data_IF_550198495832
#
_entry.id   IF_550198495832
#
_cell.length_a   1.000
_cell.length_b   1.000
_cell.length_c   1.000
_cell.angle_alpha   90.00
_cell.angle_beta   90.00
_cell.angle_gamma   90.00
#
_symmetry.space_group_name_H-M   'P 1'
#
loop_
_entity.id
_entity.type
_entity.pdbx_description
1 polymer ?
#
# COMPACT_ATOMS: atom_id res chain seq x y z
N UNK A 1 10.11 -1.56 -23.47
CA UNK A 1 9.94 -0.49 -22.21
C UNK A 1 10.64 0.45 -22.03
N UNK A 2 10.30 1.75 -21.57
CA UNK A 2 11.41 2.71 -21.79
C UNK A 2 11.52 3.44 -19.58
N UNK A 3 12.82 3.66 -19.31
CA UNK A 3 13.29 4.02 -17.96
C UNK A 3 13.21 5.14 -18.01
N UNK A 4 12.56 6.70 -17.36
CA UNK A 4 12.73 7.80 -16.96
C UNK A 4 12.60 8.32 -16.22
N UNK A 5 14.13 9.52 -16.00
CA UNK A 5 13.89 10.18 -14.03
C UNK A 5 13.74 11.16 -14.26
N UNK A 6 12.87 12.09 -15.12
CA UNK A 6 12.30 13.16 -15.27
C UNK A 6 11.22 13.23 -15.38
N UNK A 7 10.85 14.80 -14.64
CA UNK A 7 8.83 14.70 -14.73
C UNK A 7 8.49 14.99 -16.34
N UNK A 8 9.70 15.98 -16.85
CA UNK A 8 9.14 16.35 -18.40
C UNK A 8 9.32 15.03 -19.56
N UNK A 9 10.59 13.94 -19.10
CA UNK A 9 10.08 12.73 -19.61
C UNK A 9 8.92 11.88 -19.83
N UNK A 10 8.25 12.19 -18.48
CA UNK A 10 6.87 11.16 -18.52
C UNK A 10 6.27 12.17 -19.00
N UNK A 11 5.86 13.49 -18.86
CA UNK A 11 4.45 14.51 -19.38
C UNK A 11 4.64 14.33 -20.92
N UNK A 12 5.95 14.13 -21.48
CA UNK A 12 5.95 14.02 -22.93
C UNK A 12 5.36 12.90 -23.55
N UNK A 13 5.65 11.97 -22.77
CA UNK A 13 5.57 10.75 -23.57
C UNK A 13 4.19 10.18 -23.09
N UNK A 14 3.08 10.23 -21.86
CA UNK A 14 1.96 10.14 -21.54
C UNK A 14 0.89 10.97 -22.41
N UNK A 15 1.51 12.43 -22.77
CA UNK A 15 0.82 13.42 -23.69
C UNK A 15 0.90 12.82 -25.29
N UNK A 16 1.79 12.25 -25.62
CA UNK A 16 1.85 11.12 -26.89
C UNK A 16 1.10 9.99 -26.95
N UNK A 17 0.77 9.63 -25.54
CA UNK A 17 0.05 8.58 -25.72
C UNK A 17 -1.21 9.01 -25.83
N UNK A 18 -1.70 9.59 -24.78
CA UNK A 18 -3.10 10.26 -24.77
C UNK A 18 -3.96 10.78 -26.06
N UNK A 19 -2.98 11.79 -27.09
CA UNK A 19 -3.19 11.77 -28.39
C UNK A 19 -3.39 10.38 -29.65
N UNK A 20 -2.81 9.63 -28.81
CA UNK A 20 -3.49 8.32 -29.98
C UNK A 20 -4.37 7.75 -29.51
N UNK A 21 -4.84 7.76 -28.15
CA UNK A 21 -6.50 7.57 -27.57
C UNK A 21 -6.25 6.20 -26.76
N UNK A 22 -4.71 5.99 -26.14
CA UNK A 22 -5.09 5.86 -25.15
C UNK A 22 -5.15 6.16 -23.83
N UNK A 23 -5.49 5.15 -23.10
CA UNK A 23 -5.97 5.04 -21.58
C UNK A 23 -4.50 4.96 -21.27
N UNK A 24 -3.93 5.26 -19.79
CA UNK A 24 -2.94 5.29 -18.78
C UNK A 24 -3.60 4.58 -17.70
N UNK A 25 -2.70 3.48 -17.19
CA UNK A 25 -2.93 2.82 -15.96
C UNK A 25 -1.59 3.06 -15.07
N UNK A 26 -1.82 3.46 -14.02
CA UNK A 26 -0.54 3.91 -12.68
C UNK A 26 -0.44 3.14 -11.97
N UNK A 27 0.86 2.23 -11.54
CA UNK A 27 0.94 1.86 -10.30
C UNK A 27 2.50 1.76 -9.65
N UNK A 28 1.78 3.27 -8.64
CA UNK A 28 2.90 3.83 -8.38
C UNK A 28 3.47 2.87 -7.16
N UNK A 29 5.08 2.80 -6.92
CA UNK A 29 5.35 1.82 -5.87
C UNK A 29 6.37 2.44 -5.49
N UNK A 30 7.36 1.74 -4.21
CA UNK A 30 8.50 2.46 -3.51
C UNK A 30 9.63 1.85 -4.51
N UNK A 31 9.87 0.46 -5.35
CA UNK A 31 10.41 -0.37 -5.94
C UNK A 31 10.72 -1.81 -4.35
N UNK A 32 11.61 -2.80 -5.54
CA UNK A 32 11.78 -4.06 -4.89
C UNK A 32 11.09 -4.51 -5.20
N UNK A 33 9.92 -4.79 -6.00
CA UNK A 33 8.82 -5.51 -6.94
C UNK A 33 9.00 -6.75 -6.33
N UNK A 34 7.95 -7.00 -6.47
CA UNK A 34 7.33 -8.36 -5.93
C UNK A 34 5.90 -9.05 -6.34
N UNK A 35 5.66 -10.24 -6.76
CA UNK A 35 4.25 -10.42 -6.70
C UNK A 35 3.07 -9.51 -6.49
N UNK A 36 3.31 -9.47 -5.50
CA UNK A 36 2.14 -8.73 -5.16
C UNK A 36 2.00 -7.48 -6.27
N UNK A 37 3.38 -6.38 -6.49
CA UNK A 37 3.24 -5.44 -7.07
C UNK A 37 3.15 -6.17 -9.00
N UNK A 38 3.72 -7.18 -9.20
CA UNK A 38 3.30 -7.68 -10.32
C UNK A 38 1.66 -7.89 -10.60
N UNK A 39 0.71 -8.34 -9.40
CA UNK A 39 -0.56 -8.43 -9.59
C UNK A 39 -1.41 -7.18 -9.89
N UNK A 40 -0.90 -6.15 -9.72
CA UNK A 40 -1.07 -4.54 -9.43
C UNK A 40 -0.71 -4.03 -10.89
N UNK A 41 0.17 -4.76 -11.99
CA UNK A 41 0.72 -4.16 -12.80
C UNK A 41 -0.40 -4.93 -14.14
N UNK A 42 -0.22 -6.25 -13.29
CA UNK A 42 -1.65 -7.22 -14.69
C UNK A 42 -2.83 -6.43 -14.50
N UNK A 43 -3.39 -6.39 -13.31
CA UNK A 43 -4.60 -5.76 -13.36
C UNK A 43 -4.51 -4.28 -13.93
N UNK A 44 -3.64 -3.60 -14.37
CA UNK A 44 -3.16 -1.89 -14.84
C UNK A 44 -3.41 -2.70 -16.19
N UNK A 45 -2.46 -3.36 -17.01
CA UNK A 45 -2.57 -3.76 -18.35
C UNK A 45 -3.54 -4.11 -18.98
N UNK A 46 -4.60 -4.72 -18.34
CA UNK A 46 -5.41 -5.84 -18.53
C UNK A 46 -6.88 -4.13 -18.97
N UNK A 47 -6.68 -3.36 -18.08
CA UNK A 47 -8.19 -2.23 -18.53
C UNK A 47 -7.42 -0.92 -19.13
N UNK A 48 -6.16 -0.86 -19.39
CA UNK A 48 -5.53 0.31 -19.92
C UNK A 48 -4.62 -0.25 -21.27
N UNK A 49 -4.79 0.79 -22.14
CA UNK A 49 -3.52 0.54 -23.37
C UNK A 49 -2.14 1.12 -22.66
N UNK A 50 -1.94 1.87 -22.10
CA UNK A 50 -0.16 2.07 -21.88
C UNK A 50 -0.93 1.71 -20.01
N UNK A 51 0.55 1.23 -19.39
CA UNK A 51 1.27 1.00 -17.91
C UNK A 51 2.12 1.64 -17.96
N UNK A 52 2.42 2.80 -16.40
CA UNK A 52 3.21 3.49 -16.15
C UNK A 52 3.13 3.09 -14.79
N UNK A 53 4.71 2.54 -14.42
CA UNK A 53 5.05 2.58 -13.21
C UNK A 53 5.88 3.31 -12.33
N UNK A 54 5.63 4.07 -10.95
CA UNK A 54 7.01 4.63 -10.71
C UNK A 54 7.44 4.10 -9.55
N UNK A 55 9.12 3.95 -9.53
CA UNK A 55 9.98 3.08 -8.60
C UNK A 55 10.49 4.43 -7.93
N UNK A 56 9.70 5.01 -6.38
CA UNK A 56 10.64 5.82 -5.68
C UNK A 56 9.94 5.88 -4.26
N UNK A 57 10.96 5.52 -3.57
CA UNK A 57 11.39 5.49 -2.07
C UNK A 57 11.20 6.93 -1.71
N UNK A 58 10.19 7.28 -1.40
CA UNK A 58 9.72 8.59 -1.07
C UNK A 58 10.21 9.31 0.73
N UNK A 59 11.39 9.84 0.52
CA UNK A 59 11.84 10.11 1.96
C UNK A 59 10.87 11.01 3.01
N UNK A 60 9.52 11.80 2.15
CA UNK A 60 9.01 12.47 3.41
C UNK A 60 7.83 11.84 4.13
N UNK A 61 7.81 10.33 3.49
CA UNK A 61 6.44 9.74 4.11
C UNK A 61 7.30 8.84 5.65
N UNK A 62 8.63 8.56 5.70
CA UNK A 62 9.00 7.93 7.02
C UNK A 62 9.45 8.95 7.79
N UNK A 63 9.14 8.57 8.94
CA UNK A 63 9.92 9.19 10.40
C UNK A 63 11.17 8.58 10.29
N UNK A 64 11.29 9.53 11.30
CA UNK A 64 12.87 9.89 11.77
C UNK A 64 13.88 8.29 12.34
N UNK A 65 12.98 6.93 12.37
CA UNK A 65 13.34 5.90 13.32
C UNK A 65 12.54 5.28 12.22
N UNK A 66 12.73 5.37 11.24
CA UNK A 66 12.21 4.18 10.23
C UNK A 66 12.52 3.56 9.25
N UNK A 67 12.89 2.70 8.32
CA UNK A 67 13.78 1.70 7.36
C UNK A 67 13.73 2.87 6.59
N UNK A 68 14.04 3.97 5.96
CA UNK A 68 14.61 4.90 4.79
C UNK A 68 15.43 4.23 4.33
N UNK A 69 16.72 4.18 5.10
CA UNK A 69 17.85 4.15 4.38
C UNK A 69 18.50 2.89 4.11
N UNK A 70 17.66 1.71 5.06
CA UNK A 70 17.79 0.29 4.84
C UNK A 70 16.77 -0.29 3.99
N UNK A 71 15.73 0.51 3.52
CA UNK A 71 14.54 -0.08 2.48
C UNK A 71 15.73 -0.18 1.32
N UNK A 72 15.08 -1.81 0.60
CA UNK A 72 15.69 -2.47 -0.37
C UNK A 72 15.18 -1.89 -1.75
N UNK A 73 16.53 -1.57 -1.97
CA UNK A 73 16.59 -1.07 -3.94
C UNK A 73 16.79 -1.67 -4.42
N UNK A 74 16.68 -2.43 -5.75
CA UNK A 74 16.96 -3.31 -6.92
C UNK A 74 16.48 -2.90 -8.24
N UNK A 75 16.69 -1.86 -9.04
CA UNK A 75 16.16 -1.14 -10.01
C UNK A 75 16.31 -2.32 -11.25
N UNK A 76 17.69 -3.12 -11.01
CA UNK A 76 17.96 -4.01 -12.32
C UNK A 76 16.60 -5.24 -12.09
N UNK A 77 16.29 -5.99 -11.15
CA UNK A 77 15.13 -6.76 -10.55
C UNK A 77 14.27 -6.27 -10.92
N UNK A 78 13.71 -5.14 -10.49
CA UNK A 78 12.15 -4.18 -10.75
C UNK A 78 11.89 -3.89 -12.56
N UNK A 79 12.56 -3.57 -13.04
CA UNK A 79 12.55 -3.39 -14.41
C UNK A 79 12.75 -4.47 -15.16
N UNK A 80 13.23 -5.73 -14.80
CA UNK A 80 13.08 -6.84 -15.91
C UNK A 80 11.31 -7.74 -15.25
N UNK A 81 11.19 -7.51 -13.85
CA UNK A 81 9.95 -7.98 -13.56
C UNK A 81 8.62 -7.07 -14.21
N UNK A 82 9.32 -5.54 -14.25
CA UNK A 82 8.17 -4.67 -15.34
C UNK A 82 7.90 -4.97 -16.76
N UNK A 83 9.19 -5.50 -17.31
CA UNK A 83 9.00 -5.73 -18.45
C UNK A 83 8.38 -7.19 -18.40
N UNK A 84 8.34 -8.28 -17.80
CA UNK A 84 8.03 -9.24 -17.92
C UNK A 84 6.33 -8.96 -17.88
N UNK A 85 5.56 -8.26 -17.13
CA UNK A 85 4.29 -7.84 -16.83
C UNK A 85 3.97 -6.88 -18.12
N UNK A 86 4.79 -6.33 -18.67
CA UNK A 86 4.30 -5.59 -20.13
C UNK A 86 4.01 -3.75 -19.40
N UNK A 87 5.16 -3.40 -18.67
CA UNK A 87 4.82 -2.18 -18.47
C UNK A 87 5.05 -1.41 -19.79
N UNK A 88 4.79 -0.22 -20.39
CA UNK A 88 5.30 0.51 -21.36
C UNK A 88 6.09 2.08 -20.67
N UNK A 89 6.34 2.02 -19.64
CA UNK A 89 7.44 3.40 -18.97
C UNK A 89 7.37 3.08 -17.20
N UNK A 90 8.77 3.09 -17.08
CA UNK A 90 8.65 2.82 -15.52
C UNK A 90 9.38 4.80 -15.68
N UNK A 91 8.84 5.23 -14.31
CA UNK A 91 9.13 6.67 -13.97
C UNK A 91 10.04 6.15 -12.43
N UNK A 92 11.32 6.41 -12.45
CA UNK A 92 12.51 6.33 -11.69
C UNK A 92 13.24 7.62 -11.19
N UNK A 93 12.68 8.56 -10.34
CA UNK A 93 13.03 9.90 -10.57
C UNK A 93 14.05 9.89 -9.11
N UNK A 94 14.68 11.20 -8.90
CA UNK A 94 15.63 10.98 -7.70
C UNK A 94 14.35 12.22 -6.48
N UNK A 95 15.24 12.23 -4.85
CA UNK A 95 14.32 12.64 -4.12
C UNK A 95 14.62 14.26 -5.19
N UNK A 96 15.56 15.09 -5.40
CA UNK A 96 15.75 16.00 -6.05
C UNK A 96 14.44 16.70 -7.29
N UNK A 97 14.51 15.68 -8.32
CA UNK A 97 13.53 15.93 -9.40
C UNK A 97 12.57 16.06 -8.48
N UNK A 98 11.47 15.54 -7.30
CA UNK A 98 10.35 15.35 -6.70
C UNK A 98 10.44 16.44 -6.24
N UNK A 99 11.05 17.00 -5.32
CA UNK A 99 10.99 18.23 -4.27
C UNK A 99 12.11 19.38 -4.72
N UNK A 100 12.89 19.38 -5.27
CA UNK A 100 13.72 20.37 -5.41
C UNK A 100 14.40 20.72 -3.98
N UNK A 101 15.20 22.29 -3.88
CA UNK A 101 15.61 22.50 -2.83
C UNK A 101 14.61 23.55 -1.66
N UNK A 102 13.60 24.17 -2.47
CA UNK A 102 12.26 24.48 -1.39
C UNK A 102 10.84 23.74 -1.77
N UNK A 103 10.36 23.23 -1.22
CA UNK A 103 9.30 21.90 -1.58
C UNK A 103 8.56 22.75 -0.28
N UNK A 104 7.66 23.37 -0.21
CA UNK A 104 6.97 23.92 0.74
C UNK A 104 4.75 23.92 0.98
N UNK A 105 4.90 22.83 -0.44
CA UNK A 105 3.65 22.72 -0.26
C UNK A 105 3.35 21.32 0.37
N UNK A 106 2.23 20.62 0.98
CA UNK A 106 1.79 19.52 1.31
C UNK A 106 0.31 19.35 1.04
N UNK A 107 0.11 18.04 1.19
CA UNK A 107 -0.95 17.04 1.10
C UNK A 107 -1.37 16.65 2.15
N UNK A 108 -2.20 16.98 3.39
CA UNK A 108 -2.75 16.49 4.65
C UNK A 108 -3.99 15.86 4.31
N UNK A 109 -4.26 14.67 5.24
CA UNK A 109 -5.79 13.89 5.36
C UNK A 109 -6.27 14.09 7.04
N UNK A 110 -7.26 14.69 7.50
CA UNK A 110 -7.53 14.40 8.75
C UNK A 110 -8.68 13.48 8.14
N UNK A 111 -8.69 12.90 9.75
CA UNK A 111 -9.79 12.20 10.53
C UNK A 111 -9.59 10.97 10.24
N UNK A 112 -9.49 9.74 8.53
CA UNK A 112 -8.84 9.06 8.17
C UNK A 112 -7.38 8.53 8.63
N UNK A 113 -6.65 9.24 9.15
CA UNK A 113 -5.27 9.20 9.76
C UNK A 113 -5.08 9.10 11.10
N UNK A 114 -6.43 9.13 11.48
CA UNK A 114 -6.18 9.41 13.27
C UNK A 114 -6.00 8.15 14.13
N UNK A 115 -6.20 6.80 13.32
CA UNK A 115 -6.30 5.35 13.84
C UNK A 115 -5.19 4.68 12.81
N UNK A 116 -5.27 3.20 12.94
CA UNK A 116 -3.80 2.49 13.01
C UNK A 116 -2.76 2.64 12.74
N UNK A 117 -2.26 2.66 11.40
CA UNK A 117 -1.20 3.39 11.06
C UNK A 117 -0.67 4.50 11.01
N UNK A 118 -2.01 5.66 11.21
CA UNK A 118 -1.55 6.66 11.18
C UNK A 118 -1.38 7.86 12.64
N UNK A 119 -2.08 6.51 13.53
CA UNK A 119 -1.69 6.91 15.27
C UNK A 119 -0.34 6.09 15.33
N UNK A 120 0.45 5.50 14.95
CA UNK A 120 1.54 4.67 15.05
C UNK A 120 2.73 5.39 14.40
N UNK A 121 1.95 6.18 13.00
CA UNK A 121 3.20 7.53 12.00
C UNK A 121 2.92 8.28 11.89
N UNK A 122 2.98 9.27 12.74
CA UNK A 122 2.19 10.42 12.24
C UNK A 122 2.40 11.18 11.08
N UNK A 123 3.48 11.33 10.34
CA UNK A 123 3.99 12.25 9.13
C UNK A 123 3.93 11.16 8.04
N UNK A 124 3.49 10.39 8.22
CA UNK A 124 3.09 8.67 6.66
C UNK A 124 2.36 9.40 6.01
N UNK A 125 1.28 9.16 6.41
CA UNK A 125 -0.02 10.12 5.61
C UNK A 125 0.18 11.21 4.92
N UNK A 126 1.03 12.28 5.47
CA UNK A 126 1.13 13.80 4.82
C UNK A 126 1.62 13.47 4.30
N UNK A 127 2.82 12.73 4.13
CA UNK A 127 3.80 12.37 3.03
C UNK A 127 3.12 11.51 1.82
N UNK A 128 2.62 10.20 2.20
CA UNK A 128 1.77 9.60 1.36
C UNK A 128 0.96 10.35 0.19
N UNK A 129 0.04 11.27 0.96
CA UNK A 129 -1.08 11.71 0.00
C UNK A 129 -0.28 12.95 -0.70
N UNK A 130 1.02 13.61 -0.19
CA UNK A 130 1.62 14.58 -1.53
C UNK A 130 2.34 13.83 -2.21
N UNK A 131 3.13 12.75 -2.15
CA UNK A 131 3.56 12.17 -3.31
C UNK A 131 2.82 11.72 -4.20
N UNK A 132 1.92 11.01 -3.71
CA UNK A 132 0.68 10.29 -4.63
C UNK A 132 -0.03 11.51 -5.78
N UNK A 133 -0.49 12.47 -5.10
CA UNK A 133 -0.78 13.63 -5.51
C UNK A 133 0.00 14.90 -6.74
N UNK A 134 1.33 14.85 -6.67
CA UNK A 134 2.60 14.92 -7.38
C UNK A 134 1.94 13.61 -8.58
N UNK A 135 2.47 12.66 -8.16
CA UNK A 135 2.59 11.56 -9.09
C UNK A 135 1.21 11.58 -9.92
N UNK A 136 0.38 11.66 -9.33
CA UNK A 136 -1.10 11.59 -9.91
C UNK A 136 -1.44 13.16 -11.26
N UNK A 137 -0.37 14.06 -10.28
CA UNK A 137 0.03 15.35 -11.51
C UNK A 137 0.82 15.40 -12.69
N UNK A 138 1.76 14.22 -12.13
CA UNK A 138 3.23 14.26 -13.40
C UNK A 138 2.42 12.80 -14.42
N UNK A 139 2.21 12.02 -13.97
CA UNK A 139 1.68 10.99 -14.85
C UNK A 139 -0.22 10.99 -15.62
N UNK A 140 -1.22 11.71 -14.91
CA UNK A 140 -2.14 12.24 -14.98
C UNK A 140 -3.10 10.81 -15.63
N UNK A 141 -2.98 10.16 -14.69
CA UNK A 141 -3.49 8.09 -15.27
C UNK A 141 -4.94 8.67 -15.58
N UNK A 142 -5.80 7.50 -16.07
CA UNK A 142 -6.83 7.55 -16.28
C UNK A 142 -7.07 6.26 -14.77
N UNK A 143 -6.25 5.51 -14.60
CA UNK A 143 -6.35 4.57 -13.54
C UNK A 143 -5.43 4.46 -12.96
N UNK A 144 -5.45 4.39 -11.88
CA UNK A 144 -4.45 3.65 -10.45
C UNK A 144 -4.47 2.87 -9.52
N UNK A 145 -4.05 1.86 -9.58
CA UNK A 145 -3.72 0.34 -8.95
C UNK A 145 -3.13 0.85 -7.44
N UNK A 146 -3.83 0.07 -6.47
CA UNK A 146 -3.08 -0.13 -5.11
C UNK A 146 -3.53 -1.18 -4.47
N UNK A 147 -2.71 -1.65 -3.71
CA UNK A 147 -2.67 -3.20 -2.89
C UNK A 147 -3.65 -2.74 -1.92
N UNK A 148 -4.64 -3.91 -1.20
CA UNK A 148 -5.52 -3.96 -0.30
C UNK A 148 -4.68 -4.00 1.40
N UNK A 149 -3.99 -4.92 1.23
CA UNK A 149 -2.57 -5.23 2.13
C UNK A 149 -2.28 -3.93 2.78
N UNK A 150 -2.47 -2.36 2.15
CA UNK A 150 -2.15 -1.44 2.47
C UNK A 150 -3.70 -0.50 2.94
N UNK A 151 -4.74 -0.98 3.52
CA UNK A 151 -5.78 -1.04 3.33
C UNK A 151 -6.05 0.58 3.69
N UNK A 152 -5.68 1.11 4.78
CA UNK A 152 -6.10 2.12 5.15
C UNK A 152 -5.58 3.36 4.06
N UNK A 153 -3.92 3.18 3.59
CA UNK A 153 -3.33 3.95 2.49
C UNK A 153 -4.59 3.79 1.54
N UNK A 154 -5.16 2.87 0.62
CA UNK A 154 -5.85 2.83 -0.25
C UNK A 154 -7.15 3.54 0.08
N UNK A 155 -7.88 3.47 1.50
CA UNK A 155 -9.23 4.16 1.78
C UNK A 155 -8.92 5.88 1.85
N UNK A 156 -7.08 5.85 2.28
CA UNK A 156 -7.23 7.89 1.80
C UNK A 156 -6.96 8.22 0.81
N UNK A 157 -6.29 7.60 0.29
CA UNK A 157 -6.32 7.49 -1.49
C UNK A 157 -7.71 7.89 -2.16
N UNK A 158 -8.18 6.59 -1.99
CA UNK A 158 -9.46 7.16 -2.50
C UNK A 158 -10.28 8.05 -2.06
N UNK A 159 -10.23 8.05 -0.99
CA UNK A 159 -10.82 9.75 0.15
C UNK A 159 -10.24 11.04 -1.14
N UNK A 160 -8.93 11.20 -0.96
CA UNK A 160 -8.09 12.25 -1.40
C UNK A 160 -8.90 12.29 -2.85
N UNK A 161 -8.85 11.56 -3.73
CA UNK A 161 -9.26 11.77 -4.91
C UNK A 161 -10.58 11.85 -5.21
N UNK A 162 -11.70 12.09 -4.71
CA UNK A 162 -12.85 12.05 -4.48
C UNK A 162 -13.15 13.47 -3.81
N UNK A 163 -12.14 13.84 -2.54
CA UNK A 163 -12.48 15.15 -2.15
C UNK A 163 -11.73 16.26 -3.12
N UNK A 164 -10.82 15.97 -3.81
CA UNK A 164 -9.67 17.10 -4.58
C UNK A 164 -10.21 16.88 -6.15
N UNK A 165 -11.45 15.92 -6.04
CA UNK A 165 -11.87 16.30 -7.57
C UNK A 165 -11.24 15.88 -8.40
N UNK A 166 -10.47 14.17 -8.79
CA UNK A 166 -9.45 14.31 -9.77
C UNK A 166 -9.65 13.45 -10.28
N UNK A 167 -9.45 13.71 -11.76
CA UNK A 167 -10.49 12.93 -12.57
C UNK A 167 -9.95 11.48 -12.90
N UNK A 168 -9.58 10.70 -12.01
CA UNK A 168 -8.94 9.16 -12.11
C UNK A 168 -9.67 8.02 -11.68
N UNK A 169 -9.79 7.31 -11.44
CA UNK A 169 -10.01 5.63 -10.95
C UNK A 169 -9.29 5.33 -10.17
N UNK A 170 -10.11 5.04 -8.43
CA UNK A 170 -9.07 4.31 -7.96
C UNK A 170 -8.94 2.69 -7.56
N UNK A 171 -8.21 1.41 -7.90
CA UNK A 171 -8.55 0.13 -7.89
C UNK A 171 -8.14 -0.14 -7.06
N UNK A 172 -8.52 -0.59 -6.17
CA UNK A 172 -7.73 -1.88 -4.98
C UNK A 172 -8.06 -3.17 -5.28
N UNK A 173 -6.38 -3.99 -5.29
CA UNK A 173 -6.15 -5.27 -5.85
C UNK A 173 -6.06 -6.12 -4.55
N UNK A 174 -6.59 -7.21 -4.63
CA UNK A 174 -6.53 -8.32 -3.14
C UNK A 174 -4.86 -8.45 -3.09
N UNK A 175 -4.87 -8.56 -1.69
CA UNK A 175 -3.55 -9.18 -1.24
C UNK A 175 -3.06 -10.69 -1.56
N UNK A 176 -1.60 -10.57 -2.31
CA UNK A 176 -1.12 -11.47 -2.99
C UNK A 176 -0.69 -12.18 -1.15
N UNK A 177 -0.38 -13.33 -1.14
CA UNK A 177 0.35 -14.33 -0.77
C UNK A 177 1.26 -15.15 -0.73
N UNK A 178 1.87 -15.57 0.25
CA UNK A 178 3.16 -16.75 0.14
C UNK A 178 2.21 -17.79 0.18
N UNK A 179 2.53 -18.63 -0.04
CA UNK A 179 1.93 -20.57 -0.20
C UNK A 179 2.00 -20.83 0.97
N UNK A 180 2.33 -20.30 2.06
CA UNK A 180 2.57 -20.32 3.40
C UNK A 180 1.21 -19.64 4.19
N UNK A 181 0.44 -18.33 3.43
CA UNK A 181 -0.60 -17.45 3.82
C UNK A 181 0.21 -16.36 3.88
N UNK A 182 1.48 -16.48 4.45
CA UNK A 182 2.29 -15.00 5.03
C UNK A 182 1.87 -13.69 3.28
N UNK A 183 1.34 -12.69 3.97
CA UNK A 183 1.36 -11.73 3.16
C UNK A 183 2.71 -11.04 2.33
N UNK A 184 2.47 -10.97 1.15
CA UNK A 184 3.61 -10.71 0.30
C UNK A 184 4.42 -8.88 0.91
N UNK A 185 5.30 -8.89 0.73
CA UNK A 185 5.84 -7.58 1.35
C UNK A 185 7.59 -7.26 1.32
N UNK A 186 8.12 -6.23 0.76
CA UNK A 186 9.26 -6.05 0.48
C UNK A 186 10.20 -6.07 1.84
N UNK A 187 9.38 -6.03 3.32
CA UNK A 187 9.96 -5.92 4.26
C UNK A 187 10.32 -7.48 4.78
N UNK A 188 9.23 -8.73 4.04
CA UNK A 188 9.79 -10.05 4.77
C UNK A 188 11.26 -10.63 4.34
N UNK A 189 11.97 -9.79 3.42
CA UNK A 189 13.84 -10.00 3.27
C UNK A 189 14.85 -9.80 4.63
N UNK A 190 13.80 -8.73 5.38
CA UNK A 190 14.31 -8.52 6.71
C UNK A 190 14.21 -9.42 7.50
N UNK A 191 13.46 -10.64 7.41
CA UNK A 191 13.19 -11.52 8.41
C UNK A 191 14.24 -12.57 8.41
N UNK A 192 14.82 -12.99 9.33
CA UNK A 192 15.67 -14.23 9.44
C UNK A 192 15.28 -15.64 9.17
N UNK A 193 15.13 -16.69 9.21
CA UNK A 193 14.35 -17.94 9.06
C UNK A 193 13.82 -18.23 9.88
N UNK A 194 13.65 -17.89 11.11
CA UNK A 194 13.14 -18.29 12.34
C UNK A 194 12.05 -17.25 12.50
N UNK A 195 12.74 -15.28 12.39
CA UNK A 195 11.24 -14.59 12.45
C UNK A 195 10.38 -14.63 11.18
N UNK A 196 11.10 -15.39 9.72
CA UNK A 196 10.12 -15.65 9.01
C UNK A 196 8.92 -16.89 9.26
N UNK A 197 9.52 -17.76 10.13
CA UNK A 197 8.17 -18.45 10.44
C UNK A 197 7.48 -18.34 10.99
N UNK A 198 8.02 -17.14 12.61
CA UNK A 198 7.64 -16.41 13.77
C UNK A 198 6.14 -16.00 12.67
N UNK A 199 6.53 -14.77 11.80
CA UNK A 199 5.65 -14.30 10.56
C UNK A 199 4.36 -14.80 10.36
N UNK A 200 4.30 -16.08 10.31
CA UNK A 200 3.09 -16.80 9.52
C UNK A 200 2.02 -16.77 10.53
N UNK A 201 2.12 -16.04 11.81
CA UNK A 201 0.93 -15.55 13.15
C UNK A 201 0.24 -14.98 12.65
N UNK A 202 0.53 -13.52 11.78
CA UNK A 202 -0.18 -12.32 10.99
C UNK A 202 -1.10 -13.34 10.46
N UNK A 203 -0.72 -14.05 9.29
CA UNK A 203 -1.64 -14.89 8.64
C UNK A 203 -2.90 -15.62 9.46
N UNK A 204 -1.94 -16.25 10.09
CA UNK A 204 -3.67 -17.39 10.82
C UNK A 204 -3.93 -16.06 11.83
N UNK A 205 -4.07 -15.43 12.38
CA UNK A 205 -4.84 -14.68 13.42
C UNK A 205 -5.93 -13.69 12.35
N UNK A 206 -5.66 -13.34 11.48
CA UNK A 206 -6.20 -12.50 10.13
C UNK A 206 -7.47 -13.74 9.46
N UNK A 207 -6.60 -14.97 9.58
CA UNK A 207 -7.82 -15.77 8.58
C UNK A 207 -8.85 -16.46 10.22
N UNK A 208 -8.51 -16.22 11.32
CA UNK A 208 -9.12 -16.72 12.52
C UNK A 208 -10.64 -15.70 12.38
N UNK A 209 -9.89 -14.18 12.72
CA UNK A 209 -10.61 -13.19 12.82
C UNK A 209 -11.85 -13.43 11.38
N UNK A 210 -11.41 -13.69 10.50
CA UNK A 210 -12.17 -13.66 8.87
C UNK A 210 -13.45 -14.42 9.30
N UNK A 211 -12.81 -15.90 9.72
CA UNK A 211 -13.70 -17.54 9.88
C UNK A 211 -14.70 -16.72 10.41
N UNK A 212 -14.73 -15.74 12.34
CA UNK A 212 -15.38 -15.78 13.26
C UNK A 212 -16.55 -14.51 12.59
N UNK A 213 -15.74 -14.03 11.74
CA UNK A 213 -16.81 -13.25 11.26
C UNK A 213 -18.01 -13.05 10.54
N UNK A 214 -17.32 -13.81 9.18
CA UNK A 214 -18.12 -14.95 8.35
C UNK A 214 -19.16 -15.80 9.28
N UNK A 215 -18.79 -16.76 10.48
CA UNK A 215 -19.49 -17.22 11.28
C UNK A 215 -20.82 -16.78 11.74
N UNK A 216 -20.74 -15.53 12.10
CA UNK A 216 -21.80 -14.28 12.66
C UNK A 216 -21.16 -13.90 13.64
N UNK A 217 -20.09 -13.88 14.05
CA UNK A 217 -19.49 -12.85 15.08
C UNK A 217 -19.56 -11.56 15.25
N UNK A 218 -20.55 -10.48 15.71
CA UNK A 218 -20.59 -9.31 15.44
C UNK A 218 -20.04 -8.69 16.26
N UNK A 219 -19.28 -8.85 17.58
CA UNK A 219 -19.06 -8.33 18.81
C UNK A 219 -17.38 -8.17 18.40
N UNK A 220 -17.22 -7.22 17.97
CA UNK A 220 -15.55 -6.54 17.79
C UNK A 220 -14.91 -6.74 18.78
N UNK A 221 -14.80 -6.60 20.15
CA UNK A 221 -14.06 -7.24 21.19
C UNK A 221 -13.79 -8.53 21.28
N UNK A 222 -14.37 -9.60 21.07
CA UNK A 222 -14.49 -10.81 20.75
C UNK A 222 -13.66 -11.18 19.19
N UNK A 223 -13.53 -10.52 18.69
CA UNK A 223 -12.72 -10.58 17.31
C UNK A 223 -11.34 -10.77 17.84
N UNK A 224 -11.59 -9.15 18.05
CA UNK A 224 -10.19 -8.72 18.82
C UNK A 224 -9.24 -9.58 19.44
N UNK A 225 -10.16 -10.16 20.10
CA UNK A 225 -9.42 -10.63 21.15
C UNK A 225 -9.60 -12.32 21.12
N UNK A 226 -9.84 -12.86 20.44
CA UNK A 226 -9.06 -14.38 19.53
C UNK A 226 -8.32 -13.74 18.78
N UNK A 227 -8.06 -12.91 17.83
CA UNK A 227 -7.16 -12.44 16.72
C UNK A 227 -5.97 -12.03 17.88
N UNK A 228 -5.93 -11.06 18.50
CA UNK A 228 -4.55 -11.20 20.00
C UNK A 228 -4.24 -12.23 20.54
N UNK A 229 -5.10 -13.18 20.82
CA UNK A 229 -4.32 -14.34 21.62
C UNK A 229 -3.39 -15.23 20.32
N UNK A 230 -4.26 -15.03 19.27
CA UNK A 230 -3.45 -16.12 18.44
C UNK A 230 -2.11 -15.58 18.18
N UNK A 231 -1.41 -14.31 17.89
CA UNK A 231 -0.40 -13.46 18.16
C UNK A 231 0.24 -13.51 19.03
N UNK A 232 -0.28 -13.79 20.65
CA UNK A 232 0.62 -13.77 21.74
C UNK A 232 1.00 -15.26 21.85
N UNK A 233 0.64 -16.64 21.05
CA UNK A 233 1.20 -17.56 20.82
C UNK A 233 2.69 -17.24 20.56
N UNK A 234 3.46 -16.69 19.82
CA UNK A 234 4.21 -16.24 19.23
C UNK A 234 5.35 -15.53 20.17
N UNK A 235 6.62 -15.86 20.61
CA UNK A 235 7.02 -15.54 21.60
C UNK A 235 7.96 -14.04 20.80
N UNK A 236 7.80 -14.45 19.56
CA UNK A 236 8.83 -13.50 18.97
C UNK A 236 8.11 -12.42 18.51
N UNK A 237 6.57 -12.10 18.38
CA UNK A 237 5.67 -11.04 17.71
C UNK A 237 5.54 -10.36 19.33
N UNK A 238 5.61 -8.55 18.37
CA UNK A 238 4.94 -7.72 19.55
C UNK A 238 4.17 -7.02 18.78
N UNK A 239 3.06 -6.91 19.49
CA UNK A 239 1.57 -6.75 18.60
C UNK A 239 2.12 -5.11 18.90
N UNK A 240 1.60 -4.08 17.51
CA UNK A 240 1.72 -2.58 17.77
C UNK A 240 0.00 -2.35 17.95
N UNK A 241 -0.56 -2.71 17.03
CA UNK A 241 -2.31 -2.70 16.95
C UNK A 241 -2.79 -3.97 16.38
N UNK A 242 -3.94 -4.47 16.84
CA UNK A 242 -5.34 -5.32 16.36
C UNK A 242 -6.70 -4.47 16.63
N UNK A 243 -6.86 -3.62 15.69
CA UNK A 243 -8.64 -2.63 15.71
C UNK A 243 -9.10 -3.55 14.29
N UNK A 244 -10.55 -3.51 14.79
CA UNK A 244 -11.69 -3.47 13.70
C UNK A 244 -12.53 -2.16 13.69
N UNK A 245 -12.35 -1.39 12.69
CA UNK A 245 -12.78 0.05 12.19
C UNK A 245 -13.92 -0.44 10.70
N UNK A 246 -14.68 0.84 10.88
CA UNK A 246 -15.74 0.78 9.81
C UNK A 246 -15.00 1.26 8.66
N UNK A 247 -15.33 0.84 7.50
CA UNK A 247 -14.43 0.71 6.14
C UNK A 247 -14.65 2.29 5.34
N UNK A 248 -15.31 3.11 5.64
CA UNK A 248 -15.79 3.96 5.33
C UNK A 248 -14.88 5.54 5.95
N UNK A 249 -14.96 5.02 7.01
CA UNK A 249 -14.65 6.36 8.26
C UNK A 249 -13.40 5.82 8.64
N UNK A 250 -12.98 4.73 8.86
CA UNK A 250 -11.55 4.32 9.57
C UNK A 250 -11.79 4.41 10.84
N UNK A 251 -12.68 4.52 11.35
CA UNK A 251 -13.08 4.87 13.10
C UNK A 251 -13.61 3.52 13.55
N UNK A 252 -13.22 3.40 14.92
CA UNK A 252 -13.17 2.25 15.99
C UNK A 252 -14.80 1.76 16.02
N UNK A 253 -15.37 0.43 15.85
CA UNK A 253 -16.56 0.48 16.44
C UNK A 253 -16.77 -0.82 17.01
N UNK A 254 -17.74 -0.86 17.55
CA UNK A 254 -17.90 -1.96 19.25
C UNK A 254 -18.43 -3.23 18.61
N UNK A 255 -19.55 -2.97 17.39
CA UNK A 255 -20.30 -4.09 16.71
C UNK A 255 -20.19 -3.60 15.45
N UNK A 256 -20.34 -4.59 14.38
CA UNK A 256 -19.76 -5.14 12.85
C UNK A 256 -21.78 -5.10 12.63
N UNK A 257 -22.00 -4.18 12.10
CA UNK A 257 -23.53 -3.78 10.86
C UNK A 257 -23.08 -3.14 9.80
N UNK A 258 -21.85 -3.03 9.23
CA UNK A 258 -21.61 -2.24 7.42
C UNK A 258 -20.14 -2.86 7.40
N UNK A 259 -20.38 -3.05 6.48
CA UNK A 259 -18.23 -3.12 5.54
C UNK A 259 -16.93 -2.93 6.50
N UNK A 260 -16.62 -3.60 6.83
CA UNK A 260 -15.22 -3.14 8.28
C UNK A 260 -14.11 -3.63 7.47
N UNK A 261 -13.23 -3.09 8.00
CA UNK A 261 -11.41 -3.29 8.44
C UNK A 261 -10.97 -3.96 9.23
N UNK A 262 -10.59 -5.27 9.64
CA UNK A 262 -9.73 -5.87 10.78
C UNK A 262 -8.50 -5.50 10.06
N UNK A 263 -7.46 -4.99 10.90
CA UNK A 263 -6.71 -4.53 10.23
C UNK A 263 -5.55 -4.70 11.75
N UNK A 264 -4.26 -5.16 11.34
CA UNK A 264 -2.56 -5.53 12.71
C UNK A 264 -1.53 -5.12 12.12
N UNK A 265 -0.89 -4.42 13.20
CA UNK A 265 0.22 -4.14 13.07
C UNK A 265 1.24 -5.35 14.04
N UNK A 266 2.05 -6.11 13.67
CA UNK A 266 2.95 -6.45 14.56
C UNK A 266 4.21 -6.72 14.06
N UNK A 267 5.11 -6.18 15.17
CA UNK A 267 6.74 -6.56 15.30
C UNK A 267 7.11 -7.85 15.28
N UNK A 268 7.25 -8.36 14.18
CA UNK A 268 8.75 -9.74 14.34
C UNK A 268 9.74 -9.11 14.52
N UNK A 269 10.62 -9.39 16.20
CA UNK A 269 11.81 -8.90 15.80
C UNK A 269 11.73 -7.95 15.59
N UNK A 270 12.52 -6.84 15.01
CA UNK A 270 12.41 -5.87 14.85
C UNK A 270 11.22 -5.41 13.21
N UNK A 271 11.49 -6.41 12.73
CA UNK A 271 10.38 -5.91 11.47
C UNK A 271 9.31 -5.55 11.33
N UNK A 272 8.67 -4.62 11.12
CA UNK A 272 7.05 -4.26 11.59
C UNK A 272 6.28 -4.53 10.21
N UNK A 273 5.67 -5.73 10.69
CA UNK A 273 4.86 -6.21 9.70
C UNK A 273 2.96 -5.88 9.70
N UNK A 274 2.73 -5.68 8.68
CA UNK A 274 0.74 -5.48 8.59
C UNK A 274 0.13 -6.80 7.99
N UNK A 275 -1.05 -6.79 8.42
CA UNK A 275 -2.00 -7.88 7.59
C UNK A 275 -3.43 -7.57 7.77
N UNK A 276 -4.46 -7.39 7.47
CA UNK A 276 -5.72 -7.77 7.83
C UNK A 276 -6.47 -8.44 6.24
N UNK A 277 -8.00 -8.17 7.05
CA UNK A 277 -9.25 -8.41 6.48
C UNK A 277 -10.05 -7.19 5.88
N UNK A 278 -10.89 -7.64 4.92
CA UNK A 278 -11.71 -6.81 4.78
C UNK A 278 -13.54 -7.27 4.53
N UNK A 279 -14.51 -7.29 4.76
CA UNK A 279 -15.76 -7.44 4.43
C UNK A 279 -16.22 -6.57 4.27
N UNK A 280 -16.93 -5.88 2.99
CA UNK A 280 -18.16 -4.89 2.11
C UNK A 280 -19.38 -5.45 2.11
N UNK A 281 -20.26 -4.66 2.26
CA UNK A 281 -21.34 -4.55 2.34
C UNK A 281 -21.84 -5.66 0.95
#
# INVERSE_FOLDING_TARGET
>A
MKIVSTINEVREQVKEWKKEGNTIGFVPTMGYLHEGHASLIDASRKNNGKVVVSIFVNPIQFGPNEDLDSYPRDLEHDAKLCEEHGVDLIFHPTPEEMYGDNFYTFVDMDVLTKELCGLSRPVHFRGVCTVVSKLFNIVTPDNAYFGQKDAQQLAIIKRMVKDLNMPLSIHGCPIIREEDGLAKSSRNTYLSPEERKAALVLSRSVFLGKKMVKEGESDCKKVIAAMTAEIEKEPLAKIDYVKIVDLSTMQQIDTIEHGILAAMAVYIGKTRLIDNFMIED
#
